data_IF_860152382985
#
_entry.id   IF_860152382985
#
_cell.length_a   1.000
_cell.length_b   1.000
_cell.length_c   1.000
_cell.angle_alpha   90.00
_cell.angle_beta   90.00
_cell.angle_gamma   90.00
#
_symmetry.space_group_name_H-M   'P 1'
#
loop_
_entity.id
_entity.type
_entity.pdbx_description
1 polymer ?
#
# COMPACT_ATOMS: atom_id res chain seq x y z
N UNK A 1 5.70 -18.67 -15.25
CA UNK A 1 5.13 -19.14 -14.19
C UNK A 1 6.25 -19.31 -13.42
N UNK A 2 6.90 -18.83 -12.67
CA UNK A 2 7.78 -19.75 -11.32
C UNK A 2 6.96 -19.91 -10.72
N UNK A 3 7.44 -21.09 -10.07
CA UNK A 3 6.82 -21.68 -8.82
C UNK A 3 6.84 -20.37 -7.91
N UNK A 4 5.93 -20.54 -6.67
CA UNK A 4 5.92 -19.75 -5.49
C UNK A 4 7.05 -20.63 -5.01
N UNK A 5 7.77 -19.92 -4.49
CA UNK A 5 9.21 -20.38 -3.33
C UNK A 5 8.29 -21.19 -2.40
N UNK A 6 8.99 -22.36 -1.95
CA UNK A 6 8.76 -23.27 -0.94
C UNK A 6 8.35 -22.44 0.01
N UNK A 7 7.55 -22.91 0.86
CA UNK A 7 6.78 -22.33 2.10
C UNK A 7 7.66 -22.54 3.40
N UNK A 8 9.20 -21.08 3.85
CA UNK A 8 9.96 -21.36 4.64
C UNK A 8 8.94 -20.84 5.95
N UNK A 9 9.49 -21.31 7.32
CA UNK A 9 8.45 -20.52 8.47
C UNK A 9 9.22 -19.14 8.42
N UNK A 10 10.23 -18.81 7.37
CA UNK A 10 10.65 -17.06 7.92
C UNK A 10 10.94 -16.96 5.81
N UNK A 11 10.14 -15.60 5.64
CA UNK A 11 10.89 -15.08 4.15
C UNK A 11 10.32 -14.13 3.91
N UNK A 12 10.78 -13.35 2.79
CA UNK A 12 10.41 -11.62 2.64
C UNK A 12 10.40 -11.97 0.73
N UNK A 13 8.74 -11.84 0.31
CA UNK A 13 8.48 -11.94 -1.05
C UNK A 13 7.90 -10.45 -1.50
N UNK A 14 8.55 -9.79 -2.83
CA UNK A 14 7.64 -9.03 -3.18
C UNK A 14 7.43 -9.47 -4.55
N UNK A 15 5.97 -9.01 -4.88
CA UNK A 15 5.32 -9.70 -6.14
C UNK A 15 4.17 -8.80 -6.35
N UNK A 16 4.08 -8.52 -8.15
CA UNK A 16 2.83 -7.69 -8.44
C UNK A 16 1.41 -8.44 -7.97
N UNK A 17 0.28 -7.58 -8.33
CA UNK A 17 -1.20 -8.35 -7.91
C UNK A 17 -1.43 -7.92 -9.79
N UNK A 18 -1.47 -9.02 -10.26
CA UNK A 18 -2.50 -8.93 -11.56
C UNK A 18 -3.95 -9.39 -11.33
N UNK A 19 -5.08 -8.83 -11.67
CA UNK A 19 -6.54 -9.67 -11.58
C UNK A 19 -6.75 -9.58 -13.05
N UNK A 20 -7.07 -10.87 -13.32
CA UNK A 20 -7.34 -11.37 -14.65
C UNK A 20 -8.42 -11.50 -15.32
N UNK A 21 -9.51 -11.31 -16.31
CA UNK A 21 -10.67 -11.14 -16.92
C UNK A 21 -11.65 -11.85 -15.87
N UNK A 22 -11.10 -12.85 -15.00
CA UNK A 22 -12.48 -13.54 -14.26
C UNK A 22 -12.89 -12.82 -12.69
N UNK A 23 -11.75 -11.88 -12.59
CA UNK A 23 -11.49 -10.91 -11.09
C UNK A 23 -10.70 -11.54 -10.16
N UNK A 24 -10.46 -12.77 -10.95
CA UNK A 24 -9.11 -13.78 -9.95
C UNK A 24 -7.68 -12.82 -9.75
N UNK A 25 -7.85 -12.80 -8.02
CA UNK A 25 -5.88 -11.95 -7.97
C UNK A 25 -4.73 -12.71 -8.35
N UNK A 26 -3.98 -12.64 -9.18
CA UNK A 26 -2.84 -13.49 -9.55
C UNK A 26 -1.55 -12.92 -8.49
N UNK A 27 -0.66 -13.35 -7.96
CA UNK A 27 0.49 -13.05 -7.46
C UNK A 27 1.68 -12.57 -8.86
N UNK A 28 2.48 -12.65 -9.15
CA UNK A 28 3.33 -12.56 -10.19
C UNK A 28 4.50 -11.73 -9.73
N UNK A 29 5.88 -12.54 -10.16
CA UNK A 29 7.14 -12.26 -9.87
C UNK A 29 7.70 -11.43 -11.23
N UNK A 30 7.60 -11.30 -11.94
CA UNK A 30 7.64 -10.94 -13.31
C UNK A 30 6.59 -10.37 -14.62
N UNK A 31 6.44 -9.06 -14.67
CA UNK A 31 5.49 -8.39 -15.40
C UNK A 31 5.86 -7.90 -16.77
N UNK A 32 5.89 -8.63 -18.05
CA UNK A 32 6.24 -7.38 -18.65
C UNK A 32 4.88 -6.88 -19.87
N UNK A 33 5.55 -5.51 -19.66
CA UNK A 33 4.59 -4.85 -20.74
C UNK A 33 4.94 -4.51 -21.73
N UNK A 34 4.58 -4.34 -22.73
CA UNK A 34 5.21 -3.80 -24.26
C UNK A 34 5.59 -2.16 -23.53
N UNK A 35 6.35 -1.89 -24.65
CA UNK A 35 6.62 -0.30 -24.60
C UNK A 35 5.51 0.67 -25.18
N UNK A 36 4.95 1.41 -24.37
CA UNK A 36 4.51 2.30 -24.88
C UNK A 36 4.08 3.59 -24.34
N UNK A 37 3.91 4.44 -24.82
CA UNK A 37 3.93 5.69 -24.70
C UNK A 37 2.46 6.25 -23.49
N UNK A 38 2.00 4.92 -22.98
CA UNK A 38 0.63 5.35 -22.28
C UNK A 38 1.18 4.83 -20.37
N UNK A 39 0.38 5.94 -19.77
CA UNK A 39 0.58 5.69 -18.29
C UNK A 39 0.76 4.23 -17.76
N UNK A 40 1.25 3.55 -16.82
CA UNK A 40 1.40 2.32 -16.85
C UNK A 40 1.47 2.34 -15.07
N UNK A 41 0.72 1.29 -14.71
CA UNK A 41 1.09 1.08 -12.96
C UNK A 41 0.76 -0.25 -12.84
N UNK A 42 1.87 -0.38 -11.46
CA UNK A 42 2.00 -1.92 -11.19
C UNK A 42 2.00 -1.76 -9.77
N UNK A 43 0.86 -2.19 -8.90
CA UNK A 43 0.51 -2.65 -7.77
C UNK A 43 1.66 -3.68 -7.03
N UNK A 44 2.77 -3.33 -6.00
CA UNK A 44 3.30 -4.51 -5.98
C UNK A 44 3.33 -4.25 -3.77
N UNK A 45 3.31 -6.04 -3.89
CA UNK A 45 3.46 -6.05 -2.19
C UNK A 45 4.22 -6.68 -1.93
N UNK A 46 4.77 -6.37 -0.91
CA UNK A 46 5.56 -6.94 -0.01
C UNK A 46 5.23 -7.80 1.20
N UNK A 47 5.33 -9.34 1.03
CA UNK A 47 4.63 -9.85 2.23
C UNK A 47 6.14 -10.45 2.90
N UNK A 48 5.76 -10.56 4.33
CA UNK A 48 7.17 -10.64 5.35
C UNK A 48 6.91 -11.72 6.21
N UNK A 49 7.48 -12.80 6.74
CA UNK A 49 7.59 -13.14 7.80
C UNK A 49 8.81 -13.99 8.50
N UNK A 50 9.14 -12.62 8.44
CA UNK A 50 10.17 -12.60 9.61
C UNK A 50 10.42 -11.68 10.61
N UNK A 51 11.14 -12.33 11.69
CA UNK A 51 11.31 -11.36 13.32
C UNK A 51 12.06 -10.26 13.14
N UNK A 52 12.39 -9.24 12.14
CA UNK A 52 13.05 -8.42 11.66
C UNK A 52 12.06 -7.33 11.08
N UNK A 53 12.82 -5.84 12.07
CA UNK A 53 11.79 -5.15 11.89
C UNK A 53 11.48 -4.12 10.76
N UNK A 54 12.94 -4.27 10.14
CA UNK A 54 13.42 -3.61 9.31
C UNK A 54 13.76 -4.06 7.84
N UNK A 55 13.54 -4.08 6.58
CA UNK A 55 14.45 -4.56 5.54
C UNK A 55 14.71 -3.41 4.80
N UNK A 56 15.85 -4.02 3.83
CA UNK A 56 16.17 -3.26 2.82
C UNK A 56 15.35 -2.96 1.50
N UNK A 57 15.29 -2.88 0.71
CA UNK A 57 14.42 -2.70 -0.68
C UNK A 57 15.42 -2.53 -2.08
N UNK A 58 16.07 -2.31 -2.53
CA UNK A 58 16.67 -1.71 -4.16
C UNK A 58 16.22 -1.93 -5.02
N UNK A 59 15.55 -0.85 -5.70
CA UNK A 59 14.90 -0.66 -6.82
C UNK A 59 16.37 -0.55 -7.83
N UNK A 60 16.49 -0.96 -8.84
CA UNK A 60 17.12 -0.69 -10.14
C UNK A 60 16.70 -0.59 -11.08
N UNK A 61 16.69 0.47 -11.36
CA UNK A 61 16.34 0.57 -13.13
C UNK A 61 17.46 0.20 -14.09
N UNK A 62 17.23 -0.15 -15.56
CA UNK A 62 17.92 -0.68 -16.37
C UNK A 62 17.52 -0.27 -18.14
N UNK A 63 18.04 0.59 -18.57
CA UNK A 63 17.31 0.68 -19.93
C UNK A 63 17.26 2.37 -19.89
N UNK A 64 16.90 3.04 -21.62
CA UNK A 64 16.69 4.55 -21.46
C UNK A 64 15.60 4.56 -21.48
N UNK A 65 14.62 4.99 -20.47
CA UNK A 65 13.41 5.63 -20.46
C UNK A 65 12.74 6.96 -21.58
N UNK A 66 13.58 7.16 -21.83
CA UNK A 66 13.70 8.74 -22.81
C UNK A 66 12.95 9.64 -21.54
N UNK A 67 11.99 10.16 -22.61
CA UNK A 67 11.43 11.69 -21.23
C UNK A 67 9.87 11.31 -20.46
N UNK A 68 10.03 9.87 -20.29
CA UNK A 68 9.35 9.39 -19.62
C UNK A 68 9.67 9.06 -18.03
N UNK A 69 8.80 9.34 -16.58
CA UNK A 69 8.90 9.29 -15.51
C UNK A 69 8.84 7.99 -14.66
N UNK A 70 9.42 7.49 -13.77
CA UNK A 70 9.20 6.64 -12.67
C UNK A 70 8.87 6.93 -11.37
N UNK A 71 7.62 6.72 -11.16
CA UNK A 71 7.78 6.74 -9.49
C UNK A 71 7.07 5.37 -8.83
N UNK A 72 7.94 5.99 -7.84
CA UNK A 72 7.42 4.74 -6.61
C UNK A 72 7.04 5.32 -5.35
N UNK A 73 5.69 4.53 -5.06
CA UNK A 73 4.78 5.50 -3.98
C UNK A 73 4.61 4.10 -2.76
N UNK A 74 5.07 4.47 -1.53
CA UNK A 74 4.74 4.11 -0.43
C UNK A 74 3.49 3.88 -0.02
N UNK A 75 1.98 2.89 -0.33
CA UNK A 75 0.87 3.26 0.21
C UNK A 75 0.60 3.40 1.58
N UNK A 76 1.61 2.83 2.39
CA UNK A 76 1.33 3.36 4.00
C UNK A 76 1.26 4.95 4.64
N UNK A 77 2.58 5.31 3.73
CA UNK A 77 3.08 6.25 4.28
C UNK A 77 2.34 7.55 3.67
N UNK A 78 1.99 7.39 2.26
CA UNK A 78 1.70 8.44 1.32
C UNK A 78 3.00 9.28 0.38
N UNK A 79 4.03 8.45 0.89
CA UNK A 79 5.52 9.16 0.34
C UNK A 79 5.73 8.91 -1.56
N UNK A 80 5.80 9.36 -2.39
CA UNK A 80 6.16 9.32 -3.45
C UNK A 80 7.85 9.63 -3.63
N UNK A 81 8.40 9.04 -4.62
CA UNK A 81 9.68 8.94 -4.74
C UNK A 81 10.35 8.65 -6.28
N UNK A 82 10.33 10.33 -7.17
CA UNK A 82 10.68 10.22 -8.59
C UNK A 82 12.50 9.20 -8.34
N UNK A 83 11.98 8.57 -9.44
CA UNK A 83 13.34 7.59 -9.82
C UNK A 83 13.89 7.87 -11.00
N UNK A 84 13.34 8.67 -11.87
CA UNK A 84 13.48 8.94 -13.03
C UNK A 84 14.84 9.36 -13.34
N UNK A 85 15.78 10.06 -12.27
CA UNK A 85 16.90 10.75 -12.41
C UNK A 85 18.13 9.44 -11.73
N UNK A 86 17.28 8.10 -11.57
CA UNK A 86 18.77 7.57 -10.29
C UNK A 86 18.41 6.36 -10.61
N UNK A 87 19.87 5.25 -11.45
CA UNK A 87 19.77 4.32 -11.75
C UNK A 87 19.21 3.34 -10.45
N UNK A 88 19.71 3.86 -9.06
CA UNK A 88 19.71 2.52 -8.08
C UNK A 88 19.03 3.60 -7.37
N UNK A 89 17.79 2.79 -6.63
CA UNK A 89 17.47 3.08 -5.28
C UNK A 89 16.91 2.44 -3.97
N UNK A 90 17.33 2.96 -2.98
CA UNK A 90 17.97 2.07 -2.06
C UNK A 90 16.48 2.55 -0.44
N UNK A 91 15.48 1.71 -0.30
CA UNK A 91 14.38 1.79 0.83
C UNK A 91 14.51 1.33 2.19
N UNK A 92 14.43 1.99 2.78
CA UNK A 92 14.08 1.18 4.46
C UNK A 92 12.51 1.09 4.38
N UNK A 93 12.40 -0.52 5.12
CA UNK A 93 10.84 -0.39 4.94
C UNK A 93 10.69 -0.94 6.25
N UNK A 94 9.81 -0.68 6.89
CA UNK A 94 9.62 -1.03 8.59
C UNK A 94 8.68 -2.19 8.13
N UNK A 95 8.65 -3.44 8.79
CA UNK A 95 8.24 -4.81 8.60
C UNK A 95 7.05 -4.83 9.57
N UNK A 96 6.73 -4.13 10.38
CA UNK A 96 5.77 -3.69 11.85
C UNK A 96 5.66 -5.54 12.35
N UNK A 97 5.24 -5.26 13.75
CA UNK A 97 5.44 -6.33 14.42
C UNK A 97 4.59 -7.50 13.88
N UNK A 98 3.95 -7.64 13.27
CA UNK A 98 2.58 -8.66 13.11
C UNK A 98 2.86 -8.91 11.44
N UNK A 99 3.58 -9.03 10.70
CA UNK A 99 3.64 -9.85 9.43
C UNK A 99 2.89 -8.97 8.40
N UNK A 100 2.61 -7.70 7.87
CA UNK A 100 2.13 -6.78 7.66
C UNK A 100 2.57 -6.91 6.26
N UNK A 101 1.70 -7.08 5.10
CA UNK A 101 1.54 -6.78 3.85
C UNK A 101 2.08 -5.28 3.36
N UNK A 102 3.26 -5.22 3.34
CA UNK A 102 3.33 -3.84 2.73
C UNK A 102 3.48 -3.53 1.21
N UNK A 103 2.26 -1.99 0.72
CA UNK A 103 1.60 -2.08 -0.50
C UNK A 103 2.81 -0.83 -0.89
N UNK A 104 2.88 -0.96 -2.38
CA UNK A 104 3.11 0.46 -3.20
C UNK A 104 2.84 0.19 -4.29
N UNK A 105 3.25 1.16 -4.87
CA UNK A 105 3.05 1.54 -6.57
C UNK A 105 4.23 1.87 -6.81
N UNK A 106 4.44 0.98 -8.50
CA UNK A 106 4.86 1.89 -9.44
C UNK A 106 4.35 2.85 -10.55
N UNK A 107 4.74 3.68 -11.06
CA UNK A 107 4.18 4.29 -12.00
C UNK A 107 4.37 4.62 -12.84
N UNK A 108 4.59 5.04 -14.01
CA UNK A 108 5.89 4.96 -15.41
C UNK A 108 4.44 5.47 -16.16
N UNK A 109 5.02 6.45 -17.09
CA UNK A 109 4.79 7.09 -17.92
C UNK A 109 5.24 8.79 -18.36
N UNK A 110 4.15 9.84 -18.52
CA UNK A 110 4.93 11.19 -19.36
C UNK A 110 4.64 12.14 -17.96
N UNK A 111 5.50 12.96 -17.45
CA UNK A 111 6.04 13.50 -16.43
C UNK A 111 4.46 13.92 -15.67
N UNK A 112 3.62 14.69 -17.00
CA UNK A 112 2.17 15.55 -16.61
C UNK A 112 1.03 14.74 -16.31
N UNK A 113 1.07 13.51 -17.15
CA UNK A 113 0.08 12.28 -16.37
C UNK A 113 0.52 11.52 -15.42
N UNK A 114 1.67 10.93 -15.36
CA UNK A 114 2.14 10.66 -14.29
C UNK A 114 2.10 11.09 -13.03
N UNK A 115 2.51 12.69 -12.79
CA UNK A 115 3.09 13.31 -11.78
C UNK A 115 1.39 13.73 -11.16
N UNK A 116 0.48 13.96 -12.57
CA UNK A 116 -1.01 14.07 -11.79
C UNK A 116 -1.49 13.01 -11.31
N UNK A 117 -1.16 11.53 -11.33
CA UNK A 117 -2.30 10.49 -10.76
C UNK A 117 -1.43 10.19 -9.36
N UNK A 118 -0.32 10.38 -9.79
CA UNK A 118 0.71 10.16 -7.99
C UNK A 118 0.44 10.80 -7.27
N UNK A 119 -0.10 12.56 -7.60
CA UNK A 119 -1.07 13.50 -7.07
C UNK A 119 -2.16 13.01 -5.85
N UNK A 120 -2.67 12.33 -7.27
CA UNK A 120 -4.08 12.17 -6.84
C UNK A 120 -4.09 10.91 -6.05
N UNK A 121 -3.22 10.07 -5.96
CA UNK A 121 -2.95 8.98 -5.18
C UNK A 121 -2.38 9.14 -3.93
N UNK A 122 -1.55 9.78 -3.66
CA UNK A 122 -1.06 10.41 -2.37
C UNK A 122 -2.09 10.97 -1.56
N UNK A 123 -2.96 12.09 -2.56
CA UNK A 123 -4.20 12.62 -1.71
C UNK A 123 -5.42 11.70 -0.94
N UNK A 124 -5.16 10.74 -1.53
CA UNK A 124 -6.49 9.44 -0.97
C UNK A 124 -5.65 8.70 0.07
N UNK A 125 -4.53 8.80 0.79
CA UNK A 125 -3.59 7.90 1.93
C UNK A 125 -3.99 9.19 3.07
N UNK A 126 -4.97 8.97 3.90
CA UNK A 126 -5.24 9.29 5.27
C UNK A 126 -3.91 9.69 5.95
N UNK A 127 -3.64 10.95 6.22
CA UNK A 127 -2.28 11.09 7.05
C UNK A 127 -2.34 11.55 8.40
N UNK A 128 -3.80 11.43 8.74
CA UNK A 128 -4.57 11.41 10.29
C UNK A 128 -5.08 10.56 10.75
N UNK A 129 -5.21 10.43 12.14
CA UNK A 129 -6.22 9.62 12.67
C UNK A 129 -7.15 10.45 12.59
N UNK A 130 -8.73 9.94 12.12
CA UNK A 130 -9.94 10.62 12.84
C UNK A 130 -10.56 9.52 13.01
N UNK A 131 -11.75 9.98 14.25
CA UNK A 131 -13.14 9.52 14.43
C UNK A 131 -14.12 10.44 14.21
N UNK A 132 -15.21 9.96 13.16
CA UNK A 132 -16.14 10.95 12.83
C UNK A 132 -17.50 10.67 14.00
N UNK A 133 -18.83 11.54 13.73
CA UNK A 133 -19.57 11.37 14.71
C UNK A 133 -20.23 9.77 13.41
N UNK A 134 -20.64 9.17 14.90
CA UNK A 134 -21.74 8.44 14.61
C UNK A 134 -23.00 9.10 14.12
N UNK A 135 -23.43 7.57 13.07
CA UNK A 135 -24.98 8.33 12.12
C UNK A 135 -25.50 6.65 11.73
N UNK A 136 -26.52 6.88 11.46
CA UNK A 136 -27.47 8.00 11.86
C UNK A 136 -27.78 8.50 13.87
N UNK A 137 -27.81 9.58 14.09
CA UNK A 137 -27.75 9.83 15.60
C UNK A 137 -28.83 10.91 15.71
N UNK A 138 -30.50 10.17 16.90
CA UNK A 138 -30.31 8.99 17.29
C UNK A 138 -30.67 8.12 16.22
N UNK A 139 -30.03 6.39 16.65
CA UNK A 139 -29.98 5.34 15.71
C UNK A 139 -30.92 4.21 16.52
N UNK A 140 -31.53 3.59 15.54
CA UNK A 140 -32.30 2.37 16.13
C UNK A 140 -32.04 0.92 14.87
N UNK A 141 -31.49 -0.22 15.10
CA UNK A 141 -30.76 -0.30 16.33
C UNK A 141 -29.43 -0.40 16.24
N UNK A 142 -29.15 0.21 15.07
CA UNK A 142 -27.31 0.23 14.25
C UNK A 142 -27.00 1.44 13.99
N UNK A 143 -25.87 1.90 14.16
CA UNK A 143 -25.42 2.90 13.39
C UNK A 143 -23.77 2.27 13.27
N UNK A 144 -23.25 3.92 12.00
CA UNK A 144 -21.68 3.45 11.73
C UNK A 144 -21.20 4.48 12.22
N UNK A 145 -19.88 4.48 12.55
CA UNK A 145 -18.76 4.93 13.76
C UNK A 145 -17.90 5.21 11.99
N UNK A 146 -17.42 6.33 11.24
CA UNK A 146 -16.54 6.52 10.66
C UNK A 146 -15.36 6.92 11.19
N UNK A 147 -13.80 5.85 11.01
CA UNK A 147 -12.92 6.46 11.15
C UNK A 147 -11.32 5.80 10.12
N UNK A 148 -10.54 7.13 10.25
CA UNK A 148 -9.35 7.11 9.50
C UNK A 148 -8.31 6.65 10.36
N UNK A 149 -7.27 5.75 9.75
CA UNK A 149 -6.15 5.33 10.00
C UNK A 149 -5.03 5.72 9.42
N UNK A 150 -3.73 6.36 9.74
CA UNK A 150 -2.93 6.94 9.20
C UNK A 150 -1.78 5.77 8.90
N UNK A 151 -1.75 4.97 9.42
CA UNK A 151 -0.84 3.78 9.47
C UNK A 151 -1.74 2.03 9.84
N UNK A 152 -1.18 0.77 9.00
CA UNK A 152 -2.34 0.07 9.45
C UNK A 152 -1.79 -0.68 11.16
N UNK A 153 -2.69 -0.64 11.25
CA UNK A 153 -2.85 -1.75 12.97
C UNK A 153 -3.76 -1.89 13.87
N UNK A 154 -4.09 -2.03 14.79
CA UNK A 154 -4.77 -2.68 15.81
C UNK A 154 -5.45 -1.72 15.81
N UNK A 155 -6.94 -1.22 15.92
CA UNK A 155 -8.03 -0.50 16.08
C UNK A 155 -8.96 -1.00 17.00
N UNK A 156 -9.04 -0.20 18.19
CA UNK A 156 -9.68 -0.69 19.29
C UNK A 156 -10.73 0.74 19.79
N UNK A 157 -12.20 0.39 19.42
CA UNK A 157 -13.09 1.39 19.67
C UNK A 157 -13.53 1.50 21.06
N UNK A 158 -13.46 1.98 21.99
CA UNK A 158 -14.36 1.81 23.31
C UNK A 158 -15.56 2.86 23.39
N UNK A 159 -16.78 2.29 23.55
CA UNK A 159 -17.81 2.70 24.03
C UNK A 159 -18.09 2.82 25.27
N UNK A 160 -18.48 4.13 25.59
CA UNK A 160 -18.68 4.94 26.95
C UNK A 160 -19.99 4.80 27.39
N UNK A 161 -21.02 4.70 28.24
CA UNK A 161 -22.27 5.40 28.89
C UNK A 161 -21.96 7.22 29.39
N UNK A 162 -22.92 7.66 29.69
CA UNK A 162 -22.28 9.36 30.34
C UNK A 162 -22.03 9.38 31.87
N UNK A 163 -22.34 8.31 32.18
CA UNK A 163 -21.38 8.07 33.50
C UNK A 163 -19.72 7.79 33.73
N UNK A 164 -19.09 7.53 32.10
CA UNK A 164 -17.95 6.79 31.64
C UNK A 164 -17.55 5.45 32.15
N UNK A 165 -19.11 4.51 32.60
CA UNK A 165 -18.71 3.15 32.51
C UNK A 165 -18.50 2.91 31.10
N UNK A 166 -17.90 1.54 30.68
CA UNK A 166 -17.54 1.35 29.70
C UNK A 166 -18.71 0.21 29.20
N UNK A 167 -19.43 0.14 28.60
CA UNK A 167 -20.36 -0.38 27.81
C UNK A 167 -19.85 -1.48 26.75
N UNK A 168 -18.95 -1.33 25.95
CA UNK A 168 -18.61 -2.61 24.76
C UNK A 168 -17.24 -1.73 24.17
N UNK A 169 -16.53 -2.78 24.13
CA UNK A 169 -15.45 -2.80 22.66
C UNK A 169 -15.31 -3.38 21.83
N UNK A 170 -14.83 -2.84 20.40
CA UNK A 170 -14.56 -3.19 19.55
C UNK A 170 -13.60 -3.58 19.02
N UNK A 171 -12.98 -4.32 17.93
CA UNK A 171 -12.08 -4.59 17.83
C UNK A 171 -11.41 -4.91 16.17
#
# INVERSE_FOLDING_TARGET
DSPEPPVFDRYLSLYSVLINTKGKKQKITSDFRGVSDSLQVWDLVLDSKVDQDIATMNLSMMGDIGTSVVWFIDMQNGQAHDLSQTSNSTFSIDLGPNQLSNKYKLVYGDEDEAGALVRDIVALIPKEFSLGNNYPNPFNPSTTIPFTISKPGLVVINIYDLNGRLVRMVV
#
